data_IF_715276902682
#
_entry.id   IF_715276902682
#
_cell.length_a   1.000
_cell.length_b   1.000
_cell.length_c   1.000
_cell.angle_alpha   90.00
_cell.angle_beta   90.00
_cell.angle_gamma   90.00
#
_symmetry.space_group_name_H-M   'P 1'
#
loop_
_entity.id
_entity.type
_entity.pdbx_description
1 polymer ?
#
# COMPACT_ATOMS: atom_id res chain seq x y z
N UNK A 1 14.94 14.93 -11.87
CA UNK A 1 15.33 13.40 -10.82
C UNK A 1 15.94 12.55 -11.57
N UNK A 2 17.23 12.62 -11.74
CA UNK A 2 17.92 11.44 -12.33
C UNK A 2 17.67 9.52 -11.92
N UNK A 3 18.06 8.69 -12.26
CA UNK A 3 17.66 7.42 -11.77
C UNK A 3 18.68 7.42 -10.19
N UNK A 4 19.59 7.83 -10.34
CA UNK A 4 20.14 7.22 -8.88
C UNK A 4 18.71 7.76 -7.43
N UNK A 5 18.55 9.25 -7.95
CA UNK A 5 17.62 9.93 -7.07
C UNK A 5 16.22 9.32 -7.37
N UNK A 6 15.86 9.06 -8.03
CA UNK A 6 14.54 7.97 -8.06
C UNK A 6 14.89 6.75 -7.04
N UNK A 7 16.05 5.63 -7.19
CA UNK A 7 16.71 4.32 -6.50
C UNK A 7 16.64 5.12 -5.05
N UNK A 8 17.07 5.98 -4.68
CA UNK A 8 17.44 6.78 -3.34
C UNK A 8 15.94 7.04 -2.52
N UNK A 9 15.03 7.22 -3.36
CA UNK A 9 14.05 7.86 -2.97
C UNK A 9 13.12 6.06 -2.37
N UNK A 10 13.16 5.22 -3.66
CA UNK A 10 12.48 4.32 -3.71
C UNK A 10 13.05 3.00 -2.45
N UNK A 11 13.94 2.92 -2.25
CA UNK A 11 15.17 2.60 -1.07
C UNK A 11 14.45 3.04 0.03
N UNK A 12 14.61 4.52 0.61
CA UNK A 12 13.85 5.34 1.68
C UNK A 12 13.12 5.19 1.75
N UNK A 13 12.10 5.09 1.23
CA UNK A 13 10.19 4.31 1.40
C UNK A 13 9.72 3.26 1.72
N UNK A 14 10.94 2.29 1.03
CA UNK A 14 10.56 0.27 1.09
C UNK A 14 11.66 -0.29 2.15
N UNK A 15 12.70 0.45 2.40
CA UNK A 15 13.64 -0.34 3.30
C UNK A 15 13.49 -0.02 4.52
N UNK A 16 12.22 -0.86 5.20
CA UNK A 16 11.56 -0.43 6.31
C UNK A 16 12.24 -0.95 7.75
N UNK A 17 12.77 -1.18 8.73
CA UNK A 17 12.75 -1.55 10.15
C UNK A 17 12.15 -3.12 10.22
N UNK A 18 12.83 -4.25 10.15
CA UNK A 18 11.83 -5.46 10.55
C UNK A 18 10.48 -5.43 11.51
N UNK A 19 10.64 -4.77 12.65
CA UNK A 19 9.79 -4.24 13.29
C UNK A 19 8.40 -3.33 13.01
N UNK A 20 8.64 -2.79 11.96
CA UNK A 20 7.64 -1.75 11.35
C UNK A 20 6.87 -2.29 10.53
N UNK A 21 5.50 -1.91 10.57
CA UNK A 21 4.64 -2.50 9.76
C UNK A 21 3.99 -1.41 9.06
N UNK A 22 4.34 -0.42 8.78
CA UNK A 22 4.09 0.62 7.83
C UNK A 22 3.03 1.25 9.16
N UNK A 23 2.46 2.43 8.61
CA UNK A 23 1.60 3.28 9.22
C UNK A 23 -0.10 2.93 8.65
N UNK A 24 -0.09 2.14 7.95
CA UNK A 24 -1.70 1.49 7.37
C UNK A 24 -1.61 0.23 7.16
N UNK A 25 -2.98 -0.26 8.16
CA UNK A 25 -2.86 -1.47 8.42
C UNK A 25 -4.74 -1.93 7.91
N UNK A 26 -5.19 -3.57 7.70
CA UNK A 26 -6.69 -3.56 7.27
C UNK A 26 -7.17 -3.94 8.39
N UNK A 27 -8.03 -3.50 9.87
CA UNK A 27 -8.69 -4.37 10.45
C UNK A 27 -9.66 -4.63 9.72
N UNK A 28 -9.82 -6.18 10.24
CA UNK A 28 -10.91 -7.40 10.19
C UNK A 28 -11.44 -8.04 11.48
N UNK A 29 -12.95 -7.81 11.62
CA UNK A 29 -13.42 -8.80 12.94
C UNK A 29 -12.90 -7.66 14.11
N UNK A 30 -12.17 -6.60 14.60
CA UNK A 30 -11.79 -5.66 15.28
C UNK A 30 -10.10 -6.17 15.16
N UNK A 31 -9.79 -7.23 14.77
CA UNK A 31 -8.30 -7.35 14.92
C UNK A 31 -7.35 -6.85 13.82
N UNK A 32 -6.47 -6.14 14.17
CA UNK A 32 -5.05 -5.78 12.30
C UNK A 32 -5.07 -6.81 12.15
N UNK A 33 -5.31 -6.50 11.00
CA UNK A 33 -4.81 -8.07 9.67
C UNK A 33 -2.98 -7.12 9.50
N UNK A 34 -2.63 -8.66 9.54
CA UNK A 34 -1.06 -8.06 9.30
C UNK A 34 -0.70 -8.16 7.45
N UNK A 35 0.05 -6.83 7.47
CA UNK A 35 0.56 -6.74 6.04
C UNK A 35 1.86 -7.44 5.62
N UNK A 36 2.59 -7.69 4.93
CA UNK A 36 3.83 -8.21 4.23
C UNK A 36 4.69 -7.00 4.01
N UNK A 37 5.87 -6.64 3.45
CA UNK A 37 6.86 -5.64 3.32
C UNK A 37 6.58 -4.90 1.96
N UNK A 38 6.85 -3.91 1.66
CA UNK A 38 6.94 -2.82 0.36
C UNK A 38 7.55 -4.28 -0.69
N UNK A 39 6.40 -3.93 -1.77
CA UNK A 39 6.96 -4.76 -2.82
C UNK A 39 6.63 -3.75 -3.97
N UNK A 40 7.13 -4.40 -5.65
CA UNK A 40 6.46 -2.92 -6.84
C UNK A 40 6.88 -1.71 -6.55
N UNK A 41 7.64 -1.17 -5.85
CA UNK A 41 8.48 0.05 -5.51
C UNK A 41 8.64 0.83 -6.67
N UNK A 42 7.60 1.98 -6.97
CA UNK A 42 8.03 2.79 -8.19
C UNK A 42 8.03 4.24 -8.21
N UNK A 43 8.66 5.01 -8.15
CA UNK A 43 8.57 6.97 -8.50
C UNK A 43 8.39 7.38 -9.58
N UNK A 44 7.45 8.26 -9.26
CA UNK A 44 6.93 9.04 -10.61
C UNK A 44 7.36 10.91 -10.21
N UNK A 45 7.26 11.86 -10.61
CA UNK A 45 7.68 12.86 -11.16
C UNK A 45 6.80 13.70 -11.81
N UNK A 46 5.44 14.17 -11.45
CA UNK A 46 4.53 14.31 -11.91
C UNK A 46 4.34 15.93 -11.90
N UNK A 47 4.24 17.22 -12.64
CA UNK A 47 3.96 18.35 -12.06
C UNK A 47 4.84 18.71 -10.44
N UNK A 48 6.01 18.59 -10.60
CA UNK A 48 6.94 18.64 -9.63
C UNK A 48 5.89 18.04 -8.31
N UNK A 49 5.75 17.67 -8.13
CA UNK A 49 5.54 16.30 -7.25
C UNK A 49 5.89 14.99 -7.04
N UNK A 50 6.57 14.54 -6.20
CA UNK A 50 7.25 13.38 -5.93
C UNK A 50 6.40 12.34 -5.77
N UNK A 51 5.84 11.20 -6.39
CA UNK A 51 4.88 10.38 -5.92
C UNK A 51 5.13 8.67 -6.16
N UNK A 52 5.62 8.31 -4.53
CA UNK A 52 6.24 6.82 -4.45
C UNK A 52 4.83 5.76 -4.30
N UNK A 53 5.24 4.60 -5.38
CA UNK A 53 3.93 3.14 -5.12
C UNK A 53 4.48 2.70 -4.49
N UNK A 54 3.89 1.88 -3.54
CA UNK A 54 4.30 0.42 -3.81
C UNK A 54 3.38 -0.67 -3.15
N UNK A 55 3.62 -2.04 -3.37
CA UNK A 55 2.28 -2.89 -2.55
C UNK A 55 2.38 -3.30 -1.64
N UNK A 56 1.78 -3.45 -0.64
CA UNK A 56 1.68 -4.32 0.44
C UNK A 56 0.81 -5.57 0.55
N UNK A 57 1.51 -6.84 0.54
CA UNK A 57 1.22 -7.72 -0.03
C UNK A 57 -0.33 -8.79 1.61
N UNK A 58 -0.86 -9.28 1.41
CA UNK A 58 -1.23 -9.70 2.25
C UNK A 58 -0.86 -11.25 2.47
N UNK A 59 -0.51 -11.62 3.32
CA UNK A 59 0.20 -13.08 4.14
C UNK A 59 -0.63 -14.33 3.64
N UNK A 60 -2.23 -13.79 3.72
CA UNK A 60 -2.53 -14.69 2.73
C UNK A 60 -4.21 -14.11 2.76
N UNK A 61 -5.13 -14.60 1.45
CA UNK A 61 -6.41 -13.98 1.26
C UNK A 61 -6.99 -13.95 2.58
N UNK A 62 -7.63 -12.64 1.97
CA UNK A 62 -8.81 -12.29 3.37
C UNK A 62 -9.96 -12.46 2.79
N UNK A 63 -10.99 -13.41 2.68
CA UNK A 63 -12.12 -13.87 2.59
C UNK A 63 -13.17 -13.01 2.69
N UNK A 64 -13.67 -11.40 2.23
CA UNK A 64 -14.48 -10.63 2.60
C UNK A 64 -16.06 -10.84 2.08
N UNK A 65 -17.00 -11.30 2.93
CA UNK A 65 -18.02 -11.70 2.78
C UNK A 65 -19.18 -10.40 3.58
N UNK A 66 -19.96 -10.85 4.43
CA UNK A 66 -20.76 -9.63 4.44
C UNK A 66 -20.00 -8.90 6.12
N UNK A 67 -18.66 -9.04 6.12
CA UNK A 67 -18.19 -8.58 7.33
C UNK A 67 -17.30 -7.36 7.02
N UNK A 68 -17.27 -6.16 7.88
CA UNK A 68 -16.39 -5.28 7.11
C UNK A 68 -14.99 -5.25 7.21
N UNK A 69 -13.99 -5.09 6.39
CA UNK A 69 -12.82 -4.18 6.41
C UNK A 69 -12.48 -3.18 6.50
N UNK A 70 -11.69 -2.85 7.47
CA UNK A 70 -11.66 -1.06 7.71
C UNK A 70 -10.21 -1.10 7.53
N UNK A 71 -9.59 -0.06 6.71
CA UNK A 71 -8.46 0.66 6.52
C UNK A 71 -8.07 1.20 8.00
N UNK A 72 -6.95 1.44 8.65
CA UNK A 72 -6.92 1.86 9.62
C UNK A 72 -5.59 2.70 8.84
N UNK A 73 -5.28 4.00 9.48
CA UNK A 73 -3.98 4.41 9.11
C UNK A 73 -3.37 5.63 10.17
N UNK A 74 -2.13 5.08 10.71
CA UNK A 74 -1.71 6.23 11.39
C UNK A 74 -0.85 7.21 11.61
N UNK A 75 -0.89 8.52 10.78
CA UNK A 75 0.14 9.03 11.24
C UNK A 75 -0.11 10.86 11.76
N UNK A 76 0.85 10.98 12.45
CA UNK A 76 0.76 12.58 13.02
C UNK A 76 1.21 13.32 12.87
N UNK A 77 1.91 13.71 11.41
CA UNK A 77 2.47 14.77 10.66
C UNK A 77 1.50 14.76 9.44
N UNK A 78 0.74 14.20 8.57
CA UNK A 78 0.79 14.52 7.44
C UNK A 78 -1.23 14.43 7.21
N UNK A 79 -1.21 15.05 6.52
CA UNK A 79 -2.79 15.16 6.34
C UNK A 79 -2.82 14.10 4.84
N UNK A 80 -3.64 13.14 5.26
CA UNK A 80 -4.22 12.01 4.25
C UNK A 80 -5.36 12.58 3.32
N UNK A 81 -5.30 12.12 2.05
CA UNK A 81 -6.67 12.08 1.11
C UNK A 81 -6.65 10.25 0.62
N UNK A 82 -7.58 9.89 0.89
CA UNK A 82 -7.99 8.52 0.18
C UNK A 82 -8.74 8.15 -0.93
N UNK A 83 -8.30 7.36 -1.82
CA UNK A 83 -9.76 6.61 -2.31
C UNK A 83 -9.04 5.52 -2.69
N UNK A 84 -10.56 4.56 -2.22
CA UNK A 84 -10.68 3.22 -2.71
C UNK A 84 -11.02 3.02 -4.07
N UNK A 85 -10.00 2.72 -4.93
CA UNK A 85 -10.24 2.26 -6.14
C UNK A 85 -10.32 0.62 -6.36
N UNK A 86 -11.52 0.18 -7.49
CA UNK A 86 -12.20 -1.27 -7.36
C UNK A 86 -11.08 -1.62 -8.29
N UNK A 87 -10.46 -3.04 -7.78
CA UNK A 87 -9.41 -3.91 -7.87
C UNK A 87 -9.47 -3.95 -9.81
N UNK A 88 -8.11 -3.50 -10.47
CA UNK A 88 -7.94 -3.79 -11.90
C UNK A 88 -8.25 -5.38 -11.98
N UNK A 89 -9.14 -5.86 -12.70
CA UNK A 89 -9.52 -7.02 -13.36
C UNK A 89 -8.24 -7.62 -14.50
N UNK A 90 -7.42 -8.14 -13.63
CA UNK A 90 -6.52 -9.09 -14.19
C UNK A 90 -7.15 -9.82 -15.47
N UNK A 91 -7.68 -9.98 -16.20
CA UNK A 91 -7.94 -10.67 -17.41
C UNK A 91 -7.11 -12.29 -17.34
N UNK A 92 -7.62 -13.12 -16.57
CA UNK A 92 -7.16 -14.49 -16.48
C UNK A 92 -6.88 -14.69 -15.00
N UNK A 93 -7.18 -14.23 -14.37
CA UNK A 93 -7.48 -15.46 -12.85
C UNK A 93 -8.38 -15.10 -12.00
N UNK A 94 -9.15 -16.35 -11.46
CA UNK A 94 -10.34 -16.07 -10.62
C UNK A 94 -9.89 -15.33 -9.30
N UNK A 95 -11.01 -14.23 -8.79
CA UNK A 95 -11.18 -13.38 -7.70
C UNK A 95 -9.50 -13.65 -6.41
N UNK A 96 -9.60 -12.86 -6.67
CA UNK A 96 -9.24 -12.28 -4.92
C UNK A 96 -9.24 -10.73 -4.49
N UNK A 97 -10.14 -10.13 -4.11
CA UNK A 97 -10.43 -8.49 -4.41
C UNK A 97 -8.66 -7.66 -3.58
N UNK A 98 -7.69 -7.78 -4.18
CA UNK A 98 -6.38 -7.22 -3.80
C UNK A 98 -6.34 -6.05 -3.86
N UNK A 99 -6.10 -4.83 -3.12
CA UNK A 99 -6.33 -2.91 -2.73
C UNK A 99 -5.21 -3.12 -3.31
N UNK A 100 -4.93 -2.14 -4.40
CA UNK A 100 -3.38 -1.91 -4.62
C UNK A 100 -3.55 -0.41 -4.14
N UNK A 101 -2.47 -0.22 -3.48
CA UNK A 101 -2.50 1.38 -2.78
C UNK A 101 -1.59 2.21 -3.81
N UNK A 102 -1.88 3.41 -4.87
CA UNK A 102 -1.09 3.83 -4.85
C UNK A 102 -0.89 5.60 -4.43
N UNK A 103 0.07 6.00 -3.89
CA UNK A 103 0.72 6.71 -3.21
C UNK A 103 0.90 8.14 -4.30
N UNK A 104 -0.42 9.21 -3.70
CA UNK A 104 0.41 10.36 -4.45
C UNK A 104 0.83 11.54 -3.66
#
# INVERSE_FOLDING_TARGET
>A
MNDADRAAIVEGETNWDSAYKGDVYPEFEGQAYPLGRPEAAAVTLNNNQVEVSFDLPLPHPLRIDNTPVFLRLYDPFFYYAYAIVPAVENVGRLFSDEVQLTFG
#
